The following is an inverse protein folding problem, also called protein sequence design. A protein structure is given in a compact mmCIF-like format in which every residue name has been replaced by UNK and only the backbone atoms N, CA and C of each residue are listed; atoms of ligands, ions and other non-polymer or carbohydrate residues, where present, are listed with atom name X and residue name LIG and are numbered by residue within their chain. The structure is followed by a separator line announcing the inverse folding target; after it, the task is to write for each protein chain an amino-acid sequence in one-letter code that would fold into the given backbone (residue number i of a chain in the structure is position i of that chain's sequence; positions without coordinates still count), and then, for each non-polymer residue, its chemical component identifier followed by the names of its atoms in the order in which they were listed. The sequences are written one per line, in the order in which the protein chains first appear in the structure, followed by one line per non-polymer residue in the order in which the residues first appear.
data_IF_817168294724
#
_entry.id   IF_817168294724
#
_cell.length_a   1.000
_cell.length_b   1.000
_cell.length_c   1.000
_cell.angle_alpha   90.00
_cell.angle_beta   90.00
_cell.angle_gamma   90.00
#
_symmetry.space_group_name_H-M   'P 1'
#
loop_
_entity.id
_entity.type
_entity.pdbx_description
1 polymer ?
#
# COMPACT_ATOMS: atom_id res chain seq x y z
N UNK A 1 21.24 26.51 -33.33
CA UNK A 1 21.01 27.49 -32.04
C UNK A 1 20.15 27.45 -31.35
N UNK A 2 20.40 26.25 -30.50
CA UNK A 2 19.51 25.76 -29.25
C UNK A 2 18.30 27.02 -28.34
N UNK A 3 18.04 27.53 -28.43
CA UNK A 3 17.67 28.98 -28.08
C UNK A 3 15.95 28.49 -27.63
N UNK A 4 15.36 27.41 -28.76
CA UNK A 4 13.95 27.21 -28.46
C UNK A 4 13.61 26.44 -26.86
N UNK A 5 14.46 25.66 -27.53
CA UNK A 5 14.83 24.71 -25.74
C UNK A 5 13.83 24.94 -24.43
N UNK A 6 14.93 25.90 -24.31
CA UNK A 6 14.74 27.00 -22.80
C UNK A 6 13.20 27.50 -22.47
N UNK A 7 12.36 27.63 -24.09
CA UNK A 7 11.42 28.04 -23.97
C UNK A 7 9.87 26.87 -23.78
N UNK A 8 10.23 25.85 -23.98
CA UNK A 8 9.42 24.96 -23.52
C UNK A 8 9.33 25.02 -22.03
N UNK A 9 7.59 25.35 -21.66
CA UNK A 9 7.20 24.89 -20.25
C UNK A 9 7.62 24.03 -20.22
N UNK A 10 8.01 23.40 -18.81
CA UNK A 10 8.68 22.21 -18.57
C UNK A 10 7.07 21.57 -18.16
N UNK A 11 7.27 20.68 -19.43
CA UNK A 11 6.63 19.63 -19.07
C UNK A 11 6.19 18.82 -18.27
N UNK A 12 5.52 19.21 -17.14
CA UNK A 12 4.92 18.69 -15.83
C UNK A 12 4.79 16.90 -16.06
N UNK A 13 5.81 16.12 -15.56
CA UNK A 13 5.64 14.79 -15.86
C UNK A 13 4.38 14.37 -14.85
N UNK A 14 3.79 13.65 -16.07
CA UNK A 14 2.56 13.16 -15.30
C UNK A 14 2.63 11.90 -14.90
N UNK A 15 2.53 11.20 -13.57
CA UNK A 15 2.41 10.34 -12.78
C UNK A 15 1.59 9.46 -14.00
N UNK A 16 0.27 10.00 -14.07
CA UNK A 16 -0.92 8.98 -14.57
C UNK A 16 -1.89 9.94 -14.99
N UNK A 17 -2.87 9.16 -15.22
CA UNK A 17 -4.18 9.73 -15.91
C UNK A 17 -5.55 9.04 -15.24
N UNK A 18 -6.41 9.43 -14.83
CA UNK A 18 -7.57 8.93 -14.16
C UNK A 18 -9.03 9.26 -14.88
N UNK A 19 -9.77 8.71 -15.96
CA UNK A 19 -10.92 9.01 -16.67
C UNK A 19 -10.83 10.82 -16.99
N UNK A 20 -9.17 11.07 -18.11
CA UNK A 20 -8.65 11.86 -18.95
C UNK A 20 -8.48 12.95 -17.86
N UNK A 21 -8.24 12.88 -16.56
CA UNK A 21 -7.51 13.95 -15.39
C UNK A 21 -6.39 13.68 -15.34
N UNK A 22 -5.06 14.28 -16.03
CA UNK A 22 -3.41 13.61 -15.32
C UNK A 22 -3.48 14.02 -14.23
N UNK A 23 -2.81 13.42 -13.22
CA UNK A 23 -2.27 13.90 -12.27
C UNK A 23 0.01 14.33 -12.25
N UNK A 24 0.19 15.49 -12.11
CA UNK A 24 1.39 16.02 -12.30
C UNK A 24 2.31 15.21 -11.11
N UNK A 25 3.46 14.71 -11.18
CA UNK A 25 4.47 14.48 -10.39
C UNK A 25 4.73 15.01 -9.00
N UNK A 26 4.56 16.28 -9.17
CA UNK A 26 4.68 17.31 -8.27
C UNK A 26 3.73 17.06 -7.00
N UNK A 27 2.15 17.04 -7.84
CA UNK A 27 0.77 17.27 -7.33
C UNK A 27 0.75 16.03 -6.81
N UNK A 28 1.22 14.58 -6.78
CA UNK A 28 1.21 13.00 -6.15
C UNK A 28 2.09 13.44 -5.28
N UNK A 29 3.70 14.10 -5.70
CA UNK A 29 3.97 13.92 -4.30
C UNK A 29 3.87 14.66 -3.23
N UNK A 30 2.95 15.59 -3.39
CA UNK A 30 2.37 16.65 -2.28
C UNK A 30 1.78 15.68 -1.51
N UNK A 31 0.65 15.13 -2.30
CA UNK A 31 -0.04 13.98 -1.07
C UNK A 31 0.26 12.61 -1.04
N UNK A 32 1.71 12.05 -1.85
CA UNK A 32 2.36 11.05 -0.79
C UNK A 32 2.88 12.02 0.73
N UNK A 33 3.28 12.80 0.40
CA UNK A 33 4.56 13.51 1.46
C UNK A 33 2.88 13.82 2.44
N UNK A 34 1.83 14.51 2.36
CA UNK A 34 1.20 14.94 3.12
C UNK A 34 0.42 13.40 4.17
N UNK A 35 0.10 12.42 3.21
CA UNK A 35 -0.11 11.16 3.50
C UNK A 35 1.14 10.34 4.85
N UNK A 36 1.91 10.44 4.33
CA UNK A 36 3.75 10.38 5.04
C UNK A 36 3.83 10.95 6.26
N UNK A 37 3.42 12.19 6.49
CA UNK A 37 3.26 13.20 7.86
C UNK A 37 2.31 12.61 8.80
N UNK A 38 0.95 12.35 8.34
CA UNK A 38 0.12 11.92 8.98
C UNK A 38 0.71 10.40 9.42
N UNK A 39 0.85 9.37 8.89
CA UNK A 39 1.50 8.24 9.31
C UNK A 39 2.24 8.19 10.36
N UNK A 40 3.28 9.00 10.06
CA UNK A 40 4.73 9.64 11.20
C UNK A 40 4.22 9.79 12.15
N UNK A 41 2.96 11.00 12.27
CA UNK A 41 2.56 11.37 13.54
C UNK A 41 1.77 10.16 14.29
N UNK A 42 0.61 9.39 13.53
CA UNK A 42 -0.54 8.68 14.20
C UNK A 42 0.72 7.33 14.69
N UNK A 43 1.94 7.01 13.87
CA UNK A 43 2.43 5.29 14.78
C UNK A 43 4.04 6.15 15.55
N UNK A 44 3.59 7.31 15.75
CA UNK A 44 4.88 7.64 16.53
C UNK A 44 6.39 7.76 16.72
N UNK A 45 6.58 7.15 14.74
CA UNK A 45 7.64 6.69 13.89
C UNK A 45 7.95 8.01 13.46
N UNK A 46 9.31 8.42 13.44
CA UNK A 46 9.62 9.57 12.65
C UNK A 46 10.60 9.07 10.64
N UNK A 47 11.16 8.04 11.38
CA UNK A 47 11.61 7.30 10.03
C UNK A 47 10.55 6.19 9.32
N UNK A 48 10.79 6.55 8.28
CA UNK A 48 10.05 5.05 7.17
C UNK A 48 10.88 4.33 6.54
N UNK A 49 11.13 3.23 6.41
CA UNK A 49 11.53 1.92 5.38
C UNK A 49 11.20 2.57 3.74
N UNK A 50 12.43 2.15 2.77
CA UNK A 50 11.88 2.04 1.57
C UNK A 50 10.62 1.42 1.19
N UNK A 51 10.83 0.13 1.95
CA UNK A 51 9.03 -0.64 1.36
C UNK A 51 8.23 0.15 2.18
N UNK A 52 8.02 0.41 3.55
CA UNK A 52 7.08 1.37 4.12
C UNK A 52 6.73 2.42 2.93
N UNK A 53 7.63 3.12 2.76
CA UNK A 53 7.47 4.52 1.74
C UNK A 53 6.91 4.19 0.27
N UNK A 54 7.16 2.95 0.06
CA UNK A 54 6.61 2.23 -1.40
C UNK A 54 4.86 1.81 -1.41
N UNK A 55 5.03 1.42 -0.07
CA UNK A 55 3.48 0.86 0.26
C UNK A 55 2.63 2.16 0.69
N UNK A 56 2.81 3.17 1.00
CA UNK A 56 2.72 4.74 1.41
C UNK A 56 1.79 5.10 -0.24
N UNK A 57 3.38 5.10 -1.40
CA UNK A 57 3.07 5.44 -2.57
C UNK A 57 1.81 4.61 -3.20
N UNK A 58 1.41 3.34 -3.35
CA UNK A 58 0.91 2.80 -3.85
C UNK A 58 -0.79 2.69 -3.10
N UNK A 59 -0.80 3.22 -1.75
CA UNK A 59 -2.18 3.38 -1.30
C UNK A 59 -2.31 4.85 -1.44
N UNK A 60 -1.63 5.84 -1.94
CA UNK A 60 -2.19 6.86 -2.05
C UNK A 60 -2.44 7.07 -3.31
N UNK A 61 -1.80 6.01 -4.65
CA UNK A 61 -2.34 5.95 -5.93
C UNK A 61 -3.50 5.65 -5.77
N UNK A 62 -3.71 4.47 -5.02
CA UNK A 62 -5.11 3.57 -5.55
C UNK A 62 -6.19 4.65 -4.58
N UNK A 63 -5.97 5.59 -3.61
CA UNK A 63 -6.89 5.99 -3.18
C UNK A 63 -7.59 7.14 -3.81
N UNK A 64 -6.28 7.75 -4.80
CA UNK A 64 -6.67 9.18 -5.45
C UNK A 64 -7.14 8.90 -6.67
N UNK A 65 -7.38 7.27 -7.43
CA UNK A 65 -7.55 7.10 -8.41
C UNK A 65 -9.40 6.25 -8.07
N UNK A 66 -9.30 6.00 -6.69
CA UNK A 66 -11.03 5.63 -6.60
C UNK A 66 -11.93 6.95 -5.78
N UNK A 67 -10.89 7.87 -5.07
CA UNK A 67 -11.67 9.14 -5.30
C UNK A 67 -12.08 9.95 -6.70
N UNK A 68 -11.17 9.86 -7.53
CA UNK A 68 -11.58 10.43 -8.87
C UNK A 68 -12.31 9.89 -9.48
N UNK A 69 -12.70 8.60 -9.43
CA UNK A 69 -13.69 7.89 -9.97
C UNK A 69 -14.97 8.08 -9.36
N UNK A 70 -15.13 8.00 -8.18
CA UNK A 70 -16.01 8.41 -7.21
C UNK A 70 -16.53 10.22 -7.19
N UNK A 71 -16.01 11.26 -7.44
CA UNK A 71 -16.40 12.35 -7.51
C UNK A 71 -16.59 12.29 -9.29
N UNK A 72 -16.43 11.94 -9.70
CA UNK A 72 -16.98 11.94 -11.10
C UNK A 72 -17.97 11.27 -11.51
N UNK A 73 -18.32 10.17 -10.85
CA UNK A 73 -19.73 9.89 -11.04
C UNK A 73 -20.74 10.44 -10.02
N UNK A 74 -20.25 10.88 -8.87
CA UNK A 74 -21.00 11.99 -8.06
C UNK A 74 -21.34 13.35 -8.21
N UNK A 75 -20.78 13.83 -8.89
CA UNK A 75 -20.76 15.10 -9.50
C UNK A 75 -21.29 15.06 -10.99
N UNK A 76 -21.72 13.81 -11.89
CA UNK A 76 -22.92 13.86 -12.60
C UNK A 76 -24.13 13.56 -11.70
N UNK A 77 -24.68 13.16 -10.94
CA UNK A 77 -25.29 12.68 -10.33
C UNK A 77 -26.51 13.96 -9.38
N UNK A 78 -24.73 14.66 -9.28
CA UNK A 78 -25.73 16.28 -8.64
C UNK A 78 -25.41 16.04 -7.11
N UNK A 79 -24.34 14.78 -6.79
CA UNK A 79 -24.16 14.05 -4.97
C UNK A 79 -23.18 15.21 -4.62
N UNK A 80 -23.10 15.94 -3.55
CA UNK A 80 -22.27 16.74 -2.96
C UNK A 80 -22.35 16.33 -1.32
N UNK A 81 -21.23 16.91 -0.54
CA UNK A 81 -21.48 16.96 0.98
C UNK A 81 -20.81 18.13 1.38
N UNK A 82 -22.07 18.37 2.09
CA UNK A 82 -22.39 19.48 2.86
C UNK A 82 -21.48 19.81 4.13
N UNK A 83 -20.93 21.09 4.32
CA UNK A 83 -20.58 21.41 5.98
C UNK A 83 -21.30 20.63 6.94
N UNK A 84 -22.60 20.83 6.25
CA UNK A 84 -23.35 20.85 7.54
C UNK A 84 -23.76 19.09 8.15
N UNK A 85 -23.31 18.08 7.19
CA UNK A 85 -22.91 16.83 7.25
C UNK A 85 -22.06 16.57 7.86
N UNK A 86 -20.92 17.02 7.50
CA UNK A 86 -19.68 16.56 8.05
C UNK A 86 -19.90 17.34 9.59
N UNK A 87 -20.56 18.47 9.93
CA UNK A 87 -20.70 18.97 10.90
C UNK A 87 -21.49 17.86 11.99
N UNK A 88 -22.19 17.55 11.91
CA UNK A 88 -23.34 16.81 12.18
C UNK A 88 -22.61 15.63 12.61
N UNK A 89 -21.60 14.58 11.31
CA UNK A 89 -20.78 13.37 11.80
C UNK A 89 -19.63 13.69 12.70
N UNK A 90 -19.00 15.37 12.85
CA UNK A 90 -18.32 15.24 14.05
C UNK A 90 -19.08 15.81 15.31
N UNK A 91 -19.95 16.51 15.20
CA UNK A 91 -20.74 16.32 16.60
C UNK A 91 -21.35 15.07 17.31
N UNK A 92 -21.69 13.86 16.32
CA UNK A 92 -21.81 12.55 16.93
C UNK A 92 -20.78 11.89 17.50
N UNK A 93 -20.08 12.08 16.43
CA UNK A 93 -18.48 11.68 17.14
C UNK A 93 -18.26 10.23 17.18
N UNK A 94 -19.30 9.51 16.68
CA UNK A 94 -19.42 7.73 16.20
C UNK A 94 -18.46 7.35 15.14
N UNK A 95 -18.14 7.86 14.82
CA UNK A 95 -17.79 7.78 12.89
C UNK A 95 -15.84 6.70 13.30
N UNK A 96 -16.08 5.91 12.60
CA UNK A 96 -14.70 5.06 13.17
C UNK A 96 -13.49 5.57 13.23
N UNK A 97 -13.44 6.51 11.77
CA UNK A 97 -11.82 7.61 11.84
C UNK A 97 -11.77 8.41 12.89
N UNK A 98 -12.58 8.72 13.35
CA UNK A 98 -12.72 9.93 15.15
C UNK A 98 -11.89 9.41 16.16
N UNK A 99 -12.37 8.11 16.27
CA UNK A 99 -12.02 7.21 17.37
C UNK A 99 -10.27 6.58 16.95
N UNK A 100 -9.97 7.50 16.12
CA UNK A 100 -8.47 7.29 15.92
C UNK A 100 -7.72 8.53 16.01
N UNK A 101 -8.54 9.76 16.52
CA UNK A 101 -7.65 11.13 16.48
C UNK A 101 -7.38 10.77 18.39
N UNK A 102 -6.35 11.91 18.10
CA UNK A 102 -5.85 12.27 19.42
C UNK A 102 -7.24 13.01 20.65
N UNK A 103 -7.91 13.25 20.00
CA UNK A 103 -8.80 14.09 20.41
C UNK A 103 -10.04 13.19 21.25
N UNK A 104 -9.29 12.00 22.33
CA UNK A 104 -10.26 11.66 23.36
C UNK A 104 -10.74 11.87 24.58
N UNK A 105 -11.45 11.60 25.33
CA UNK A 105 -12.13 11.89 26.83
C UNK A 105 -10.89 10.88 27.08
N UNK A 106 -9.74 11.23 28.17
CA UNK A 106 -9.40 10.27 29.07
C UNK A 106 -9.86 9.80 30.09
N UNK A 107 -11.75 9.50 30.27
CA UNK A 107 -12.43 8.80 31.01
C UNK A 107 -13.09 7.46 29.98
N UNK A 108 -13.17 8.05 29.34
CA UNK A 108 -13.99 7.23 27.97
C UNK A 108 -13.26 6.59 26.67
N UNK A 109 -12.47 7.01 26.35
CA UNK A 109 -11.27 6.64 25.52
C UNK A 109 -12.00 7.42 24.41
N UNK A 110 -13.54 7.67 24.23
CA UNK A 110 -14.38 8.00 23.07
C UNK A 110 -13.69 9.21 22.46
N UNK A 111 -14.29 9.83 21.07
CA UNK A 111 -13.80 11.30 21.02
C UNK A 111 -14.32 11.97 21.32
N UNK A 112 -13.87 13.34 21.54
CA UNK A 112 -14.43 14.64 22.72
C UNK A 112 -13.94 15.44 21.35
N UNK A 113 -15.69 16.39 20.71
CA UNK A 113 -15.42 17.21 19.83
C UNK A 113 -15.32 18.33 20.19
N UNK A 114 -15.60 18.44 21.71
CA UNK A 114 -14.88 19.86 22.40
C UNK A 114 -13.75 20.06 22.96
N UNK A 115 -12.61 18.99 22.80
CA UNK A 115 -11.28 18.90 22.82
C UNK A 115 -10.74 19.49 21.48
N UNK A 116 -11.62 18.51 20.58
CA UNK A 116 -10.97 19.14 18.99
C UNK A 116 -11.36 20.59 18.83
N UNK A 117 -12.49 20.78 18.97
CA UNK A 117 -12.87 22.53 19.23
C UNK A 117 -11.68 23.33 19.77
N UNK A 118 -11.62 22.98 20.79
CA UNK A 118 -10.35 23.60 21.88
C UNK A 118 -8.94 23.84 20.88
N UNK A 119 -8.74 22.74 20.31
CA UNK A 119 -7.64 22.46 19.63
C UNK A 119 -7.80 23.48 18.53
N UNK A 120 -8.50 23.39 17.89
CA UNK A 120 -8.62 24.26 16.71
C UNK A 120 -8.54 25.74 16.89
N UNK A 121 -9.18 25.95 18.14
CA UNK A 121 -9.25 27.76 18.59
C UNK A 121 -8.13 28.09 19.14
N UNK A 122 -7.56 27.49 19.93
CA UNK A 122 -5.98 27.58 20.34
C UNK A 122 -4.81 27.48 19.07
N UNK A 123 -5.13 26.34 18.20
CA UNK A 123 -4.05 26.61 16.66
C UNK A 123 -4.55 28.23 16.49
N UNK A 124 -5.61 28.37 15.47
CA UNK A 124 -5.78 29.93 15.07
C UNK A 124 -5.39 31.12 15.79
N UNK A 125 -4.82 31.06 16.62
CA UNK A 125 -4.20 32.09 17.56
C UNK A 125 -3.34 32.13 18.28
N UNK A 126 -2.15 30.85 17.26
CA UNK A 126 -1.23 30.51 17.86
C UNK A 126 -0.10 31.38 17.81
N UNK A 127 1.07 32.38 18.14
CA UNK A 127 2.03 32.54 17.75
C UNK A 127 3.03 31.77 17.87
N UNK A 128 3.37 31.06 16.39
CA UNK A 128 4.33 29.88 16.39
C UNK A 128 5.86 30.47 16.65
N UNK A 129 6.32 31.79 16.58
CA UNK A 129 7.07 32.88 16.64
C UNK A 129 7.92 32.90 18.24
N UNK A 130 6.76 33.10 19.15
CA UNK A 130 6.70 33.19 20.70
C UNK A 130 7.01 31.76 21.22
N UNK A 131 6.59 30.35 20.67
CA UNK A 131 6.73 29.27 21.19
C UNK A 131 7.93 28.61 21.15
N UNK A 132 8.33 27.78 21.99
CA UNK A 132 9.40 26.54 22.03
C UNK A 132 9.34 26.02 20.37
N UNK A 133 10.28 25.43 19.52
CA UNK A 133 10.10 24.93 18.29
C UNK A 133 9.32 23.84 18.31
N UNK A 134 9.84 22.90 19.15
CA UNK A 134 8.76 21.34 19.45
C UNK A 134 7.75 21.11 19.58
N UNK A 135 7.28 22.67 20.64
CA UNK A 135 5.58 22.14 20.19
C UNK A 135 4.99 23.48 19.67
N UNK A 136 5.26 24.03 19.05
CA UNK A 136 4.89 24.56 17.49
C UNK A 136 4.92 23.69 16.49
N UNK A 137 6.21 22.28 16.14
CA UNK A 137 6.14 21.47 15.65
C UNK A 137 4.54 20.46 16.04
N UNK A 138 4.91 20.30 16.74
CA UNK A 138 3.48 19.03 17.33
C UNK A 138 2.58 19.61 17.39
N UNK A 139 2.14 20.72 17.26
CA UNK A 139 0.99 21.29 16.75
C UNK A 139 0.62 21.35 15.65
N UNK A 140 1.34 21.85 14.77
CA UNK A 140 1.02 22.62 13.47
C UNK A 140 1.18 20.13 12.39
N UNK A 141 1.95 19.63 13.19
CA UNK A 141 1.40 17.91 13.15
C UNK A 141 0.04 17.59 12.98
N UNK A 142 -0.38 17.91 14.59
CA UNK A 142 -1.90 17.41 15.11
C UNK A 142 -2.64 17.91 13.78
N UNK A 143 -2.65 19.51 13.92
CA UNK A 143 -3.39 20.34 12.69
C UNK A 143 -3.69 19.74 11.23
N UNK A 144 -1.89 19.19 10.77
CA UNK A 144 -2.28 18.59 9.74
C UNK A 144 -2.96 17.17 9.41
N UNK A 145 -2.75 16.47 10.68
CA UNK A 145 -3.34 15.12 10.82
C UNK A 145 -5.25 15.70 10.58
N UNK A 146 -5.13 16.24 11.36
CA UNK A 146 -6.76 17.09 11.72
C UNK A 146 -7.37 17.30 10.10
N UNK A 147 -6.75 17.74 9.34
CA UNK A 147 -7.12 18.66 8.20
C UNK A 147 -7.36 17.53 7.06
N UNK A 148 -6.05 16.39 7.09
CA UNK A 148 -6.16 15.24 6.37
C UNK A 148 -7.26 14.38 6.25
N UNK A 149 -7.50 14.42 7.87
CA UNK A 149 -8.97 13.38 8.34
C UNK A 149 -10.19 14.23 8.02
N UNK A 150 -10.06 15.18 8.26
CA UNK A 150 -11.35 15.77 7.58
C UNK A 150 -11.46 15.72 6.00
N UNK A 151 -10.64 15.93 5.68
CA UNK A 151 -10.26 15.33 3.87
C UNK A 151 -11.04 14.31 3.55
N UNK A 152 -10.60 13.45 4.22
CA UNK A 152 -10.88 12.25 4.46
C UNK A 152 -12.35 11.61 4.87
N UNK A 153 -12.97 12.45 5.98
CA UNK A 153 -14.71 12.01 6.11
C UNK A 153 -15.72 12.92 5.16
N UNK A 154 -14.64 13.45 4.17
CA UNK A 154 -15.80 14.49 3.07
C UNK A 154 -15.85 13.40 1.63
N UNK A 155 -14.50 12.72 1.56
CA UNK A 155 -14.54 11.55 0.68
C UNK A 155 -15.13 10.41 0.65
N UNK A 156 -15.20 9.56 1.99
CA UNK A 156 -15.72 8.61 2.90
C UNK A 156 -17.38 8.92 2.97
N UNK A 157 -17.92 10.28 2.77
CA UNK A 157 -19.33 10.73 2.84
C UNK A 157 -19.57 10.58 2.05
N UNK A 158 -19.13 11.04 0.52
CA UNK A 158 -19.18 11.04 -0.55
C UNK A 158 -19.58 9.60 -1.14
N UNK A 159 -18.44 8.88 -0.83
CA UNK A 159 -18.60 7.64 -1.55
C UNK A 159 -19.82 6.52 -0.86
N UNK A 160 -20.11 7.10 0.16
CA UNK A 160 -20.75 6.55 1.51
C UNK A 160 -22.29 6.70 0.23
N UNK A 161 -22.51 8.07 -0.13
CA UNK A 161 -23.71 8.49 -0.40
C UNK A 161 -24.20 7.85 -1.93
N UNK A 162 -22.86 7.87 -2.57
CA UNK A 162 -22.92 6.98 -3.99
C UNK A 162 -23.26 5.73 -4.29
N UNK A 163 -22.82 4.99 -2.93
CA UNK A 163 -22.54 3.26 -2.94
C UNK A 163 -24.55 3.55 -2.44
N UNK A 164 -25.04 4.68 -1.26
CA UNK A 164 -26.40 4.15 -0.56
C UNK A 164 -27.40 4.56 -1.78
N UNK A 165 -26.79 5.56 -2.59
CA UNK A 165 -27.90 5.34 -3.84
C UNK A 165 -28.24 4.25 -5.01
N UNK A 166 -26.75 3.43 -5.28
CA UNK A 166 -26.75 2.36 -6.16
C UNK A 166 -27.45 1.46 -5.32
N UNK A 167 -27.28 1.04 -4.10
CA UNK A 167 -27.71 -0.20 -3.42
C UNK A 167 -29.61 0.23 -2.97
N UNK A 168 -30.08 1.43 -2.98
CA UNK A 168 -31.46 1.95 -2.79
C UNK A 168 -31.72 2.12 -3.95
N UNK A 169 -31.52 1.80 -5.13
CA UNK A 169 -31.72 1.81 -6.15
C UNK A 169 -32.68 0.31 -6.96
N UNK A 170 -31.64 -0.73 -5.96
CA UNK A 170 -31.62 -2.03 -6.03
C UNK A 170 -33.33 -2.58 -5.18
N UNK A 171 -34.01 -2.40 -5.47
CA UNK A 171 -35.69 -2.54 -4.48
C UNK A 171 -36.21 -3.83 -5.68
N UNK A 172 -36.72 -4.69 -4.47
CA UNK A 172 -37.45 -5.87 -5.08
C UNK A 172 -38.92 -5.76 -4.39
N UNK A 173 -39.86 -5.86 -5.22
CA UNK A 173 -41.00 -5.56 -5.25
C UNK A 173 -42.26 -6.58 -5.08
N UNK A 174 -42.92 -6.73 -3.71
CA UNK A 174 -44.05 -7.92 -3.61
C UNK A 174 -44.19 -9.13 -5.04
N UNK A 175 -44.56 -8.96 -6.58
CA UNK A 175 -44.88 -10.02 -7.55
C UNK A 175 -42.83 -10.22 -7.79
N UNK A 176 -41.99 -9.53 -7.31
CA UNK A 176 -40.50 -10.28 -7.88
C UNK A 176 -40.35 -11.21 -6.79
N UNK A 177 -41.13 -10.83 -5.49
CA UNK A 177 -40.42 -11.98 -4.35
C UNK A 177 -41.24 -12.87 -4.00
N UNK A 178 -42.80 -12.89 -4.91
CA UNK A 178 -43.98 -13.95 -5.12
C UNK A 178 -42.91 -15.11 -6.19
N UNK A 179 -42.59 -14.73 -7.21
CA UNK A 179 -42.07 -15.11 -8.36
C UNK A 179 -40.83 -16.17 -8.03
N UNK A 180 -40.36 -15.30 -7.35
CA UNK A 180 -38.72 -15.87 -6.72
C UNK A 180 -39.39 -17.01 -5.41
N UNK A 181 -40.28 -17.03 -4.83
CA UNK A 181 -41.11 -17.86 -3.97
C UNK A 181 -41.62 -18.82 -4.59
N UNK A 182 -42.13 -18.89 -5.60
CA UNK A 182 -42.78 -19.79 -6.31
C UNK A 182 -41.92 -20.74 -7.00
N UNK A 183 -40.95 -19.92 -8.20
CA UNK A 183 -39.88 -20.69 -8.76
C UNK A 183 -38.95 -21.80 -7.87
N UNK A 184 -39.24 -21.57 -6.28
CA UNK A 184 -38.22 -22.34 -5.37
C UNK A 184 -38.99 -23.43 -4.57
N UNK A 185 -40.32 -23.04 -5.13
CA UNK A 185 -41.42 -23.84 -4.34
C UNK A 185 -42.09 -25.32 -5.05
N UNK A 186 -41.85 -24.92 -6.38
CA UNK A 186 -43.11 -25.50 -7.45
C UNK A 186 -42.19 -26.48 -8.03
N UNK A 187 -42.91 -27.81 -8.24
CA UNK A 187 -42.07 -28.50 -8.49
C UNK A 187 -42.69 -29.21 -10.06
N UNK A 188 -42.49 -30.14 -10.80
CA UNK A 188 -42.99 -30.44 -11.78
C UNK A 188 -42.19 -31.63 -12.17
N UNK A 189 -43.47 -32.84 -12.46
CA UNK A 189 -42.74 -33.96 -12.65
C UNK A 189 -42.71 -34.06 -14.39
N UNK A 190 -41.08 -34.45 -14.83
CA UNK A 190 -40.49 -34.71 -16.02
C UNK A 190 -40.08 -36.01 -16.91
N UNK A 191 -41.11 -36.31 -17.42
CA UNK A 191 -40.12 -37.32 -18.65
C UNK A 191 -38.96 -36.74 -19.26
N UNK A 192 -37.96 -37.02 -19.00
CA UNK A 192 -37.00 -36.76 -19.89
C UNK A 192 -36.22 -38.01 -20.96
N UNK A 193 -36.31 -37.17 -21.96
CA UNK A 193 -35.41 -38.67 -23.23
C UNK A 193 -34.25 -37.62 -23.77
N UNK A 194 -32.95 -38.24 -23.33
CA UNK A 194 -32.04 -37.27 -23.79
C UNK A 194 -31.31 -38.42 -24.48
N UNK A 195 -30.78 -37.71 -25.68
CA UNK A 195 -29.59 -38.19 -26.93
C UNK A 195 -28.54 -37.48 -26.57
N UNK A 196 -27.56 -38.40 -25.95
CA UNK A 196 -26.12 -37.88 -25.73
C UNK A 196 -24.92 -37.62 -27.19
N UNK A 197 -24.33 -36.32 -27.01
CA UNK A 197 -23.87 -35.87 -28.39
C UNK A 197 -22.84 -36.77 -28.36
N UNK A 198 -22.15 -37.48 -27.40
CA UNK A 198 -21.39 -38.81 -27.79
C UNK A 198 -21.76 -40.30 -28.52
N UNK A 199 -23.08 -39.90 -28.99
CA UNK A 199 -23.69 -41.27 -30.03
C UNK A 199 -23.09 -40.47 -31.34
N UNK A 200 -22.84 -39.18 -32.13
CA UNK A 200 -22.54 -38.66 -32.72
C UNK A 200 -21.49 -38.86 -33.15
N UNK A 201 -20.26 -39.37 -34.15
CA UNK A 201 -19.04 -39.94 -34.33
C UNK A 201 -18.69 -38.11 -34.98
N UNK A 202 -17.88 -37.57 -34.28
CA UNK A 202 -16.76 -36.58 -34.58
C UNK A 202 -16.63 -36.50 -36.08
N UNK A 203 -15.95 -37.33 -36.50
CA UNK A 203 -15.87 -37.53 -38.11
C UNK A 203 -16.54 -37.46 -39.38
N UNK A 204 -18.04 -37.11 -38.59
CA UNK A 204 -19.16 -37.27 -39.62
C UNK A 204 -19.21 -35.70 -39.76
N UNK A 205 -18.45 -35.06 -38.62
CA UNK A 205 -18.77 -33.49 -38.85
C UNK A 205 -18.01 -32.88 -39.19
N UNK A 206 -18.20 -31.85 -40.24
CA UNK A 206 -17.23 -30.92 -41.25
C UNK A 206 -17.77 -29.24 -40.59
N UNK A 207 -16.80 -28.96 -40.05
CA UNK A 207 -16.80 -27.76 -39.81
C UNK A 207 -16.24 -26.90 -40.72
N UNK A 208 -16.76 -25.59 -40.92
CA UNK A 208 -16.55 -24.76 -42.37
C UNK A 208 -15.74 -23.28 -41.30
N UNK A 209 -15.02 -22.67 -41.85
CA UNK A 209 -14.67 -21.56 -41.81
C UNK A 209 -15.62 -20.78 -41.40
N UNK A 210 -16.79 -20.68 -41.96
CA UNK A 210 -18.04 -19.94 -42.08
C UNK A 210 -18.78 -20.01 -40.64
N UNK A 211 -18.76 -21.31 -40.05
CA UNK A 211 -19.39 -21.96 -38.89
C UNK A 211 -18.63 -21.56 -37.49
N UNK A 212 -17.12 -21.43 -37.60
CA UNK A 212 -16.30 -20.61 -36.90
C UNK A 212 -16.66 -19.37 -36.72
N UNK A 213 -16.56 -18.73 -37.58
CA UNK A 213 -16.86 -17.18 -37.90
C UNK A 213 -18.47 -16.87 -37.25
N UNK A 214 -19.39 -17.45 -37.73
CA UNK A 214 -20.99 -17.23 -37.16
C UNK A 214 -21.01 -17.57 -35.73
N UNK A 215 -20.18 -18.63 -35.02
CA UNK A 215 -20.15 -18.96 -34.03
C UNK A 215 -19.60 -17.89 -32.78
N UNK A 216 -18.54 -17.37 -33.47
CA UNK A 216 -17.33 -16.17 -32.99
C UNK A 216 -18.39 -14.96 -33.00
N UNK A 217 -19.02 -14.49 -34.04
CA UNK A 217 -19.84 -13.46 -34.26
C UNK A 217 -20.82 -13.25 -32.88
N UNK A 218 -21.62 -14.51 -32.89
CA UNK A 218 -22.65 -14.79 -31.56
C UNK A 218 -22.04 -15.18 -30.21
N UNK A 219 -20.78 -14.84 -30.12
CA UNK A 219 -20.32 -14.96 -28.74
C UNK A 219 -18.86 -13.99 -28.33
N UNK A 220 -18.23 -13.18 -29.37
CA UNK A 220 -17.22 -12.31 -29.70
C UNK A 220 -17.41 -11.35 -28.40
N UNK A 221 -18.93 -10.73 -27.72
CA UNK A 221 -18.84 -9.78 -26.60
C UNK A 221 -18.54 -10.52 -25.08
N UNK A 222 -18.15 -11.68 -25.66
CA UNK A 222 -18.13 -12.64 -23.94
C UNK A 222 -16.51 -12.66 -24.13
N UNK A 223 -15.89 -12.58 -25.31
CA UNK A 223 -14.55 -12.87 -25.48
C UNK A 223 -13.59 -11.31 -25.27
N UNK A 224 -14.45 -9.81 -25.00
CA UNK A 224 -14.35 -8.70 -25.49
C UNK A 224 -13.29 -8.26 -24.05
N UNK A 225 -11.58 -8.28 -24.69
CA UNK A 225 -10.99 -7.53 -23.77
C UNK A 225 -11.23 -6.32 -23.12
N UNK A 226 -11.25 -6.10 -22.23
CA UNK A 226 -11.45 -4.14 -21.69
C UNK A 226 -10.19 -4.03 -21.21
N UNK A 227 -8.74 -4.33 -21.13
CA UNK A 227 -7.42 -4.25 -20.58
C UNK A 227 -6.41 -4.70 -21.78
N UNK A 228 -5.84 -3.75 -22.33
CA UNK A 228 -4.86 -3.99 -22.96
C UNK A 228 -3.68 -5.08 -22.52
N UNK A 229 -3.49 -6.11 -22.94
CA UNK A 229 -2.63 -7.14 -22.31
C UNK A 229 -1.50 -7.35 -23.37
N UNK A 230 -0.85 -7.90 -23.30
CA UNK A 230 1.03 -8.17 -24.02
C UNK A 230 1.06 -9.41 -23.92
N UNK A 231 1.05 -10.49 -24.91
CA UNK A 231 1.76 -11.58 -24.96
C UNK A 231 3.75 -11.08 -24.51
N UNK A 232 4.56 -11.37 -23.42
CA UNK A 232 5.96 -11.27 -23.98
C UNK A 232 6.68 -12.85 -23.14
N UNK A 233 7.66 -12.80 -24.29
CA UNK A 233 8.87 -13.88 -23.70
C UNK A 233 9.79 -13.54 -22.98
N UNK A 234 10.08 -13.79 -21.69
CA UNK A 234 11.36 -13.59 -21.23
C UNK A 234 12.56 -14.90 -20.63
N UNK A 235 13.78 -14.25 -20.96
CA UNK A 235 14.31 -15.58 -20.25
C UNK A 235 14.92 -14.75 -18.87
N UNK A 236 14.53 -15.78 -17.96
CA UNK A 236 15.35 -15.75 -16.53
C UNK A 236 16.50 -15.82 -16.21
N UNK A 237 17.67 -15.29 -16.03
CA UNK A 237 19.20 -15.39 -15.66
C UNK A 237 19.23 -15.40 -14.29
N UNK A 238 19.19 -16.38 -13.86
CA UNK A 238 19.59 -16.52 -12.17
C UNK A 238 21.42 -16.14 -12.03
N UNK A 239 21.67 -14.93 -11.70
CA UNK A 239 23.08 -14.34 -11.96
C UNK A 239 23.52 -14.98 -10.46
N UNK A 240 24.64 -15.75 -9.95
CA UNK A 240 25.02 -16.47 -8.97
C UNK A 240 26.72 -16.41 -9.22
N UNK A 241 27.04 -16.56 -7.31
CA UNK A 241 28.46 -16.05 -7.43
C UNK A 241 29.36 -17.03 -7.90
N UNK A 242 30.36 -16.92 -8.78
CA UNK A 242 31.24 -17.93 -9.62
C UNK A 242 32.12 -18.71 -8.21
N UNK A 243 32.55 -19.68 -8.63
CA UNK A 243 33.78 -19.87 -7.51
C UNK A 243 35.07 -19.10 -7.06
N UNK A 244 35.45 -18.81 -8.46
CA UNK A 244 36.59 -17.39 -8.12
C UNK A 244 36.09 -16.56 -7.03
N UNK A 245 34.43 -15.78 -7.10
CA UNK A 245 33.87 -14.86 -6.30
C UNK A 245 33.68 -15.00 -4.85
N UNK A 246 33.49 -16.13 -4.92
CA UNK A 246 33.37 -16.98 -3.71
C UNK A 246 34.33 -17.48 -3.36
N UNK A 247 35.83 -17.85 -3.58
CA UNK A 247 36.96 -17.63 -3.09
C UNK A 247 38.03 -16.22 -2.33
N UNK A 248 37.64 -15.24 -3.80
CA UNK A 248 38.05 -13.93 -3.61
C UNK A 248 37.49 -13.23 -1.62
N UNK A 249 35.80 -13.64 -1.80
CA UNK A 249 35.19 -13.27 -0.62
C UNK A 249 35.49 -13.85 0.33
N UNK A 250 35.86 -15.65 0.53
CA UNK A 250 36.27 -16.18 1.68
C UNK A 250 37.63 -15.67 1.97
N UNK A 251 38.42 -15.23 0.93
CA UNK A 251 39.86 -14.67 1.34
C UNK A 251 39.66 -13.50 2.33
N UNK A 252 39.03 -12.29 2.11
CA UNK A 252 38.48 -11.13 1.82
C UNK A 252 38.25 -11.46 3.48
N UNK A 253 37.45 -12.32 3.58
CA UNK A 253 36.56 -12.35 5.23
C UNK A 253 37.81 -12.86 6.39
N UNK A 254 38.61 -13.63 5.83
CA UNK A 254 39.34 -14.34 6.73
C UNK A 254 40.37 -13.08 7.26
N UNK A 255 40.97 -12.45 5.92
CA UNK A 255 41.86 -10.91 6.29
C UNK A 255 41.29 -10.10 7.70
N UNK A 256 39.60 -10.32 7.05
CA UNK A 256 38.81 -8.72 8.31
C UNK A 256 38.69 -9.98 9.47
N UNK A 257 38.54 -11.03 9.42
CA UNK A 257 38.34 -12.15 11.02
C UNK A 257 40.00 -11.90 12.10
N UNK A 258 41.29 -12.01 10.72
CA UNK A 258 42.56 -11.71 11.43
C UNK A 258 42.44 -10.49 11.98
N UNK A 259 41.96 -9.37 11.42
CA UNK A 259 41.75 -7.71 11.82
C UNK A 259 41.23 -7.30 13.11
N UNK A 260 40.07 -8.43 13.13
CA UNK A 260 38.80 -7.97 14.38
C UNK A 260 39.85 -8.99 15.84
N UNK A 261 40.38 -9.75 15.34
CA UNK A 261 41.10 -10.97 16.50
C UNK A 261 42.03 -10.31 16.59
N UNK A 262 43.24 -8.90 16.29
CA UNK A 262 43.63 -8.03 16.62
C UNK A 262 43.66 -6.93 17.80
N UNK A 263 42.36 -6.90 17.87
CA UNK A 263 41.20 -5.86 18.95
C UNK A 263 41.41 -4.76 18.19
N UNK A 264 41.05 -4.07 17.17
CA UNK A 264 40.83 -2.89 16.88
C UNK A 264 40.69 -1.29 17.57
N UNK A 265 41.00 -0.72 18.00
CA UNK A 265 40.82 0.63 18.81
C UNK A 265 39.08 1.01 18.66
N UNK A 266 38.87 1.23 17.74
CA UNK A 266 37.88 1.67 17.04
C UNK A 266 36.77 0.71 16.25
N UNK A 267 35.99 -0.36 16.76
CA UNK A 267 35.09 -1.52 16.21
C UNK A 267 33.89 -0.37 15.00
N UNK A 268 33.67 0.50 15.38
CA UNK A 268 32.67 0.86 14.71
C UNK A 268 33.07 1.85 13.09
N UNK A 269 34.26 1.85 13.16
CA UNK A 269 35.11 2.68 12.16
C UNK A 269 35.85 1.73 11.10
N UNK A 270 36.36 0.55 12.23
CA UNK A 270 36.58 -1.05 11.58
C UNK A 270 35.66 -1.65 10.43
N UNK A 271 34.36 -1.74 10.97
CA UNK A 271 33.22 -2.62 10.57
C UNK A 271 33.05 -1.65 9.68
N UNK A 272 32.77 -0.26 9.92
CA UNK A 272 31.91 0.39 8.82
C UNK A 272 33.46 0.38 7.51
N UNK A 273 34.38 -0.02 7.30
CA UNK A 273 35.12 0.38 6.35
C UNK A 273 35.50 -1.60 5.51
N UNK A 274 34.86 -2.50 6.42
CA UNK A 274 34.69 -3.63 6.11
C UNK A 274 33.77 -3.94 4.86
N UNK A 275 32.69 -2.70 4.75
CA UNK A 275 31.29 -3.13 3.73
C UNK A 275 30.53 -4.13 4.38
N UNK A 276 30.40 -4.70 5.79
CA UNK A 276 29.37 -5.18 6.62
C UNK A 276 28.05 -4.50 6.50
N UNK A 277 26.71 -5.44 6.29
CA UNK A 277 25.74 -5.09 6.06
C UNK A 277 25.17 -4.72 7.65
N UNK A 278 25.66 -5.55 8.40
CA UNK A 278 24.95 -5.53 9.93
C UNK A 278 26.23 -4.36 10.82
N UNK A 279 25.69 -3.23 10.78
CA UNK A 279 26.55 -2.04 11.57
C UNK A 279 26.92 -2.68 13.43
N UNK A 280 28.09 -2.13 13.21
CA UNK A 280 28.67 -2.47 14.91
C UNK A 280 27.23 -1.54 16.11
N UNK A 281 27.38 -2.43 16.95
CA UNK A 281 26.26 -1.87 17.94
C UNK A 281 26.94 -2.16 19.22
N UNK A 282 27.03 -0.96 20.15
CA UNK A 282 27.98 -1.53 21.71
C UNK A 282 26.79 -1.40 22.49
N UNK A 283 25.86 -2.57 22.45
CA UNK A 283 24.71 -2.73 23.04
C UNK A 283 24.81 -4.15 23.63
N UNK A 284 23.83 -4.45 25.44
CA UNK A 284 24.01 -5.83 25.68
C UNK A 284 22.78 -6.21 25.04
N UNK A 285 23.18 -7.88 24.58
CA UNK A 285 22.30 -8.07 23.73
C UNK A 285 22.16 -9.62 24.88
N UNK A 286 20.77 -10.46 24.79
CA UNK A 286 20.26 -11.18 25.69
C UNK A 286 20.09 -12.69 24.81
N UNK A 287 20.99 -13.94 24.44
CA UNK A 287 20.85 -14.90 24.01
C UNK A 287 19.44 -15.03 23.30
N UNK A 288 18.54 -14.67 23.96
CA UNK A 288 17.37 -14.61 23.10
C UNK A 288 16.85 -13.63 22.17
N UNK A 289 17.87 -13.03 22.22
CA UNK A 289 17.57 -11.55 21.06
C UNK A 289 18.52 -11.89 19.83
N UNK A 290 19.35 -12.38 19.98
CA UNK A 290 20.54 -12.53 18.93
C UNK A 290 20.17 -13.89 18.27
N UNK A 291 20.40 -13.73 16.74
CA UNK A 291 20.04 -14.73 15.35
C UNK A 291 20.36 -16.14 15.72
N UNK A 292 19.97 -16.86 15.75
CA UNK A 292 19.87 -18.46 15.99
C UNK A 292 21.43 -19.35 15.43
N UNK A 293 22.07 -18.77 14.42
CA UNK A 293 23.51 -18.81 14.25
C UNK A 293 24.14 -18.91 15.16
N UNK A 294 24.41 -17.37 15.11
CA UNK A 294 24.99 -16.48 16.43
C UNK A 294 25.04 -17.46 17.88
N UNK A 295 23.71 -17.32 18.17
CA UNK A 295 23.55 -18.36 19.53
C UNK A 295 23.53 -19.68 19.63
N UNK A 296 23.70 -20.59 18.50
CA UNK A 296 24.40 -22.01 18.50
C UNK A 296 26.02 -21.77 18.83
N UNK A 297 26.19 -20.72 17.93
CA UNK A 297 28.35 -20.76 18.42
C UNK A 297 28.87 -19.76 19.35
N UNK A 298 28.00 -19.28 20.45
CA UNK A 298 28.26 -18.15 21.21
C UNK A 298 29.18 -19.33 22.36
N UNK A 299 28.83 -20.67 22.99
CA UNK A 299 29.51 -21.96 23.76
C UNK A 299 30.79 -22.19 23.66
N UNK A 300 31.36 -21.87 22.09
CA UNK A 300 32.09 -22.04 21.65
C UNK A 300 33.19 -20.86 21.51
N UNK A 301 33.15 -19.62 22.25
CA UNK A 301 33.57 -18.50 21.77
C UNK A 301 34.07 -18.04 23.11
N UNK A 302 35.44 -18.16 23.67
CA UNK A 302 35.80 -17.42 24.85
C UNK A 302 35.90 -15.96 24.72
N UNK A 303 35.63 -15.42 25.97
CA UNK A 303 34.89 -13.70 25.91
C UNK A 303 36.33 -13.01 25.41
N UNK A 304 36.04 -11.93 24.35
CA UNK A 304 37.12 -11.30 23.92
C UNK A 304 37.72 -12.27 22.19
N UNK A 305 37.25 -13.63 22.49
CA UNK A 305 37.42 -13.94 20.50
C UNK A 305 36.70 -13.87 19.88
N UNK A 306 37.27 -14.58 18.40
CA UNK A 306 36.32 -14.22 17.19
C UNK A 306 36.17 -15.59 16.53
N UNK A 307 34.95 -15.37 16.05
CA UNK A 307 34.63 -17.21 15.47
C UNK A 307 34.10 -16.73 13.91
N UNK A 308 35.12 -17.36 13.17
CA UNK A 308 35.08 -17.18 11.57
C UNK A 308 36.14 -17.38 10.97
N UNK A 309 35.76 -17.25 9.53
CA UNK A 309 34.48 -16.85 8.85
C UNK A 309 33.98 -18.14 8.44
N UNK A 310 32.43 -18.06 8.42
CA UNK A 310 31.02 -19.09 7.92
C UNK A 310 30.16 -18.82 7.25
N UNK A 311 29.86 -19.52 6.51
CA UNK A 311 28.52 -19.14 5.90
C UNK A 311 27.37 -19.44 6.48
N UNK A 312 26.25 -18.82 6.46
CA UNK A 312 25.04 -18.90 6.89
C UNK A 312 24.14 -19.41 5.98
N UNK A 313 23.48 -20.23 5.41
CA UNK A 313 23.08 -21.20 4.35
C UNK A 313 22.00 -20.28 4.69
N UNK A 314 20.82 -19.61 5.51
CA UNK A 314 19.67 -19.22 5.74
C UNK A 314 19.87 -17.92 4.75
N UNK A 315 20.66 -17.25 4.99
CA UNK A 315 20.15 -15.68 4.21
C UNK A 315 21.51 -15.34 3.37
N UNK A 316 22.39 -16.36 2.67
CA UNK A 316 23.37 -16.66 1.94
C UNK A 316 24.72 -15.70 2.58
N UNK A 317 24.94 -15.51 3.58
CA UNK A 317 25.63 -14.70 3.84
C UNK A 317 27.63 -15.45 4.76
N UNK A 318 28.17 -14.78 4.42
CA UNK A 318 29.55 -15.23 4.95
C UNK A 318 29.88 -14.00 6.08
N UNK A 319 29.97 -14.87 7.41
CA UNK A 319 30.01 -13.92 8.83
C UNK A 319 31.30 -14.14 9.73
N UNK A 320 31.26 -13.53 10.22
CA UNK A 320 32.29 -13.63 11.24
C UNK A 320 32.70 -12.86 12.79
#
# INVERSE_FOLDING_TARGET
GDAWKVLQPHQSQDVGEVNGESISAQDFQALVEEYTEVIKFSSGNSALSDEQTNQIKDEVWRTYVNNKLIEKEAKKLGLVVSKAEIQAIINAGVHPMLQQTPFRNPQTGAFDKDMLKKFLVDYSKMNKAQMPSQYAEYYESMYKFWSFLEKSLIQARLQEKYQALITKSLFSNPVEAQDAFDARVEQSDLLLAAVPYSSIVDSTIVIKDSDLKAAYDKKKEQFKQYVETRNIKFIDVQVTASAEDRAALQKEMEEYTEQLTANPSDYTTFIRSTGSEAPYTDLFYTTKSLPADVTARLDSVAVGGVFGPYYNVSDNTLNS
#
